data_IF_681706955282
#
_entry.id   IF_681706955282
#
_cell.length_a   1.000
_cell.length_b   1.000
_cell.length_c   1.000
_cell.angle_alpha   90.00
_cell.angle_beta   90.00
_cell.angle_gamma   90.00
#
_symmetry.space_group_name_H-M   'P 1'
#
loop_
_entity.id
_entity.type
_entity.pdbx_description
1 polymer ?
#
# COMPACT_ATOMS: atom_id res chain seq x y z
N UNK A 1 22.27 17.69 -25.40
CA UNK A 1 21.78 17.23 -26.72
C UNK A 1 20.58 16.42 -26.54
N UNK A 2 19.42 17.23 -26.36
CA UNK A 2 17.91 16.77 -26.24
C UNK A 2 17.02 16.28 -27.54
N UNK A 3 16.97 14.45 -26.97
CA UNK A 3 16.21 13.65 -28.17
C UNK A 3 15.08 13.92 -28.30
N UNK A 4 14.39 14.36 -29.77
CA UNK A 4 13.74 14.99 -30.12
C UNK A 4 12.56 13.32 -30.68
N UNK A 5 11.48 13.21 -30.49
CA UNK A 5 10.88 12.18 -31.20
C UNK A 5 9.59 13.09 -31.87
N UNK A 6 9.17 12.97 -32.94
CA UNK A 6 8.29 13.10 -33.69
C UNK A 6 7.81 12.25 -34.76
N UNK A 7 6.40 12.08 -34.42
CA UNK A 7 5.60 11.28 -35.21
C UNK A 7 4.40 11.73 -36.00
N UNK A 8 4.23 11.87 -37.45
CA UNK A 8 3.75 12.72 -38.36
C UNK A 8 2.68 12.05 -39.11
N UNK A 9 1.42 12.38 -39.91
CA UNK A 9 0.63 11.61 -40.40
C UNK A 9 -0.52 11.07 -39.60
N UNK A 10 -0.53 9.91 -40.22
CA UNK A 10 -1.35 8.63 -39.72
C UNK A 10 -1.13 8.37 -38.70
N UNK A 11 0.17 7.92 -38.64
CA UNK A 11 0.46 7.28 -37.27
C UNK A 11 0.57 8.55 -36.29
N UNK A 12 0.91 9.99 -35.84
CA UNK A 12 0.42 10.86 -35.26
C UNK A 12 -1.05 10.57 -34.57
N UNK A 13 -1.69 10.50 -36.03
CA UNK A 13 -3.21 10.10 -35.02
C UNK A 13 -3.67 9.05 -34.42
N UNK A 14 -3.10 7.93 -35.05
CA UNK A 14 -3.01 6.87 -34.34
C UNK A 14 -2.62 6.48 -32.92
N UNK A 15 -1.12 7.24 -32.57
CA UNK A 15 -0.72 7.04 -31.32
C UNK A 15 -1.48 8.24 -30.79
N UNK A 16 -1.85 9.44 -30.97
CA UNK A 16 -2.98 10.40 -30.25
C UNK A 16 -4.13 9.48 -29.64
N UNK A 17 -4.98 8.86 -30.48
CA UNK A 17 -5.86 7.93 -30.47
C UNK A 17 -5.47 6.66 -29.51
N UNK A 18 -4.82 6.40 -29.13
CA UNK A 18 -3.97 5.11 -27.93
C UNK A 18 -4.12 6.02 -27.00
N UNK A 19 -3.43 7.21 -27.13
CA UNK A 19 -3.29 8.15 -25.65
C UNK A 19 -4.66 8.08 -25.13
N UNK A 20 -5.45 8.41 -25.75
CA UNK A 20 -6.68 8.77 -25.55
C UNK A 20 -7.71 7.77 -24.70
N UNK A 21 -7.61 6.30 -25.27
CA UNK A 21 -8.64 5.00 -25.09
C UNK A 21 -7.59 5.17 -24.00
N UNK A 22 -6.24 5.08 -23.42
CA UNK A 22 -5.64 4.50 -22.63
C UNK A 22 -6.15 5.55 -21.44
N UNK A 23 -6.40 7.08 -21.67
CA UNK A 23 -6.55 7.98 -20.30
C UNK A 23 -8.38 7.77 -20.39
N UNK A 24 -8.84 7.24 -21.35
CA UNK A 24 -10.75 6.63 -20.80
C UNK A 24 -10.77 5.66 -20.17
N UNK A 25 -9.88 4.97 -20.45
CA UNK A 25 -9.60 3.16 -19.76
C UNK A 25 -9.24 3.71 -18.32
N UNK A 26 -8.33 4.56 -17.59
CA UNK A 26 -7.71 5.33 -16.51
C UNK A 26 -9.18 5.86 -15.98
N UNK A 27 -9.71 6.70 -16.20
CA UNK A 27 -10.82 7.63 -16.45
C UNK A 27 -12.02 6.46 -15.65
N UNK A 28 -12.19 5.31 -16.08
CA UNK A 28 -13.21 4.16 -15.85
C UNK A 28 -13.06 3.58 -14.95
N UNK A 29 -11.43 3.31 -14.66
CA UNK A 29 -10.97 2.12 -13.60
C UNK A 29 -11.06 3.24 -12.60
N UNK A 30 -11.15 4.46 -12.61
CA UNK A 30 -11.13 5.30 -11.08
C UNK A 30 -12.81 5.87 -10.80
N UNK A 31 -13.61 5.57 -11.85
CA UNK A 31 -14.91 6.00 -12.12
C UNK A 31 -14.75 8.02 -11.82
N UNK A 32 -14.45 8.31 -12.78
CA UNK A 32 -13.89 9.72 -12.87
C UNK A 32 -14.95 10.45 -13.77
N UNK A 33 -15.76 11.01 -13.64
CA UNK A 33 -16.96 11.53 -14.68
C UNK A 33 -16.35 11.92 -15.82
N UNK A 34 -15.33 13.25 -15.28
CA UNK A 34 -14.24 13.99 -16.42
C UNK A 34 -12.59 13.29 -16.87
N UNK A 35 -12.57 13.44 -17.74
CA UNK A 35 -11.20 12.28 -18.07
C UNK A 35 -10.00 13.83 -17.36
N UNK A 36 -10.12 15.32 -17.22
CA UNK A 36 -10.06 16.45 -16.84
C UNK A 36 -9.29 16.06 -15.25
N UNK A 37 -10.31 15.42 -14.42
CA UNK A 37 -9.80 15.31 -13.28
C UNK A 37 -9.19 14.02 -13.02
N UNK A 38 -8.94 13.08 -13.59
CA UNK A 38 -8.21 11.95 -13.52
C UNK A 38 -6.94 11.96 -12.48
N UNK A 39 -5.91 12.87 -13.16
CA UNK A 39 -4.67 13.39 -12.74
C UNK A 39 -4.82 13.27 -10.92
N UNK A 40 -6.05 14.31 -10.54
CA UNK A 40 -5.68 15.21 -9.23
C UNK A 40 -6.52 13.91 -8.77
N UNK A 41 -7.77 12.88 -9.43
CA UNK A 41 -8.26 11.79 -8.06
C UNK A 41 -7.10 10.51 -8.24
N UNK A 42 -6.36 10.26 -9.00
CA UNK A 42 -5.59 9.54 -9.01
C UNK A 42 -4.43 10.09 -8.05
N UNK A 43 -3.70 11.47 -7.66
CA UNK A 43 -2.49 11.73 -6.92
C UNK A 43 -3.69 11.45 -5.62
N UNK A 44 -4.77 11.96 -5.25
CA UNK A 44 -6.04 11.57 -4.20
C UNK A 44 -5.56 10.61 -3.73
N UNK A 45 -5.86 9.35 -4.75
CA UNK A 45 -5.67 8.45 -3.96
C UNK A 45 -4.97 7.55 -3.59
N UNK A 46 -3.47 7.85 -4.66
CA UNK A 46 -2.08 7.15 -4.18
C UNK A 46 -1.45 7.98 -2.55
N UNK A 47 -2.49 8.77 -2.17
CA UNK A 47 -1.97 10.00 -1.22
C UNK A 47 -2.85 9.40 0.32
N UNK A 48 -4.05 8.92 -0.09
CA UNK A 48 -5.47 7.88 0.47
C UNK A 48 -4.35 6.52 0.96
N UNK A 49 -3.71 6.12 -0.26
CA UNK A 49 -3.29 4.88 -0.25
C UNK A 49 -2.08 4.67 0.78
N UNK A 50 -1.12 5.96 0.73
CA UNK A 50 -0.06 5.79 1.52
C UNK A 50 -0.38 6.31 3.04
N UNK A 51 -1.75 7.09 3.13
CA UNK A 51 -1.99 7.43 4.71
C UNK A 51 -2.66 6.14 5.38
N UNK A 52 -3.24 4.78 4.49
CA UNK A 52 -3.98 3.94 5.31
C UNK A 52 -2.27 2.67 5.14
N UNK A 53 -1.61 2.88 4.73
CA UNK A 53 -0.47 2.01 4.73
C UNK A 53 0.24 2.21 6.33
N UNK A 54 0.40 3.59 6.50
CA UNK A 54 1.17 3.99 7.61
C UNK A 54 0.30 4.04 8.34
N UNK A 55 -1.23 4.14 8.41
CA UNK A 55 -2.16 3.92 9.47
C UNK A 55 -2.09 2.22 10.00
N UNK A 56 -1.89 1.83 8.93
CA UNK A 56 -1.40 -0.02 8.87
C UNK A 56 -0.39 -0.36 9.76
N UNK A 57 0.67 0.25 9.41
CA UNK A 57 2.12 -0.15 10.06
C UNK A 57 1.65 0.51 11.76
N UNK A 58 1.14 1.59 11.46
CA UNK A 58 0.88 1.98 12.98
C UNK A 58 -0.02 1.17 14.36
N UNK A 59 -0.97 0.45 13.33
CA UNK A 59 -2.06 -0.47 13.97
C UNK A 59 -1.41 -1.56 14.15
N UNK A 60 -0.49 -2.43 13.66
CA UNK A 60 0.41 -3.73 13.91
C UNK A 60 1.09 -3.37 14.56
N UNK A 61 1.97 -2.18 15.05
CA UNK A 61 2.68 -1.99 15.34
C UNK A 61 2.47 -2.20 17.08
N UNK A 62 0.59 -1.40 17.16
CA UNK A 62 -0.15 -1.40 18.37
C UNK A 62 -0.41 -2.57 18.82
N UNK A 63 -0.48 -3.51 18.11
CA UNK A 63 -1.30 -5.17 18.11
C UNK A 63 -0.22 -5.99 18.54
N UNK A 64 0.67 -5.59 17.78
CA UNK A 64 2.10 -6.57 18.49
C UNK A 64 2.71 -6.07 20.12
N UNK A 65 2.67 -4.60 20.12
CA UNK A 65 2.86 -4.40 21.78
C UNK A 65 1.70 -4.81 22.74
N UNK A 66 0.76 -4.73 22.67
CA UNK A 66 -0.31 -5.69 23.23
C UNK A 66 -0.48 -6.63 23.60
N UNK A 67 -0.07 -7.47 22.12
CA UNK A 67 0.66 -9.36 22.23
C UNK A 67 1.66 -9.46 23.02
N UNK A 68 2.66 -8.54 22.96
CA UNK A 68 3.52 -8.71 23.57
C UNK A 68 3.55 -8.50 25.46
N UNK A 69 2.79 -7.47 25.59
CA UNK A 69 2.38 -7.45 27.23
C UNK A 69 1.41 -8.31 27.42
N UNK A 70 0.55 -9.16 26.71
CA UNK A 70 -0.32 -10.26 27.16
C UNK A 70 0.98 -11.44 27.50
N UNK A 71 1.68 -11.65 26.71
CA UNK A 71 2.63 -12.93 26.27
C UNK A 71 3.53 -12.79 27.68
N UNK A 72 3.72 -11.46 27.90
CA UNK A 72 4.63 -11.55 29.58
C UNK A 72 3.35 -11.74 30.85
N UNK A 73 2.17 -11.50 30.72
CA UNK A 73 1.49 -12.10 31.99
C UNK A 73 1.00 -13.55 32.20
N UNK A 74 1.41 -14.32 31.25
CA UNK A 74 1.54 -16.07 31.27
C UNK A 74 3.13 -16.60 31.84
N UNK A 75 3.37 -15.92 32.85
CA UNK A 75 4.68 -16.27 32.80
C UNK A 75 4.72 -17.87 34.08
N UNK A 76 4.99 -18.63 34.00
CA UNK A 76 5.30 -19.78 34.73
C UNK A 76 6.72 -19.76 35.15
N UNK A 77 6.34 -20.67 36.11
CA UNK A 77 7.69 -20.58 37.32
C UNK A 77 8.38 -22.06 37.92
N UNK A 78 9.51 -22.73 36.93
CA UNK A 78 9.67 -23.88 37.48
C UNK A 78 11.16 -23.85 38.18
N UNK A 79 11.86 -23.86 39.03
CA UNK A 79 13.10 -24.51 39.79
C UNK A 79 13.63 -22.63 39.79
N UNK A 80 13.35 -21.89 40.05
CA UNK A 80 13.68 -20.37 40.07
C UNK A 80 13.82 -19.70 38.99
N UNK A 81 13.25 -19.94 37.70
CA UNK A 81 13.55 -19.42 36.26
C UNK A 81 11.89 -19.33 36.06
N UNK A 82 12.18 -18.02 35.76
CA UNK A 82 10.68 -18.12 34.74
C UNK A 82 10.97 -18.22 33.49
N UNK A 83 9.77 -18.52 32.88
CA UNK A 83 9.63 -19.31 31.35
C UNK A 83 8.51 -18.96 30.91
N UNK A 84 8.28 -18.11 29.81
CA UNK A 84 7.26 -17.90 28.63
C UNK A 84 7.39 -18.81 27.82
N UNK A 85 5.86 -20.16 27.73
CA UNK A 85 5.84 -21.08 26.83
C UNK A 85 4.40 -20.92 25.86
N UNK A 86 4.08 -20.14 25.48
CA UNK A 86 3.03 -19.40 24.53
C UNK A 86 3.06 -19.63 23.20
N UNK A 87 1.76 -20.38 22.24
CA UNK A 87 2.11 -20.69 20.91
C UNK A 87 1.40 -19.45 20.24
N UNK A 88 2.08 -18.60 20.28
CA UNK A 88 1.99 -17.26 19.28
C UNK A 88 0.98 -17.75 17.93
N UNK A 89 0.11 -17.45 17.32
CA UNK A 89 0.27 -17.41 16.09
C UNK A 89 0.28 -16.20 15.57
N UNK A 90 1.82 -15.74 15.01
CA UNK A 90 2.04 -13.98 14.32
C UNK A 90 2.61 -15.05 12.74
N UNK A 91 1.77 -13.72 12.33
CA UNK A 91 2.21 -14.29 10.51
C UNK A 91 3.57 -13.37 10.04
N UNK A 92 4.36 -12.70 10.90
CA UNK A 92 5.61 -12.60 10.89
C UNK A 92 6.77 -12.24 11.76
N UNK A 93 8.06 -12.79 11.22
CA UNK A 93 8.87 -13.02 12.41
C UNK A 93 9.41 -11.59 13.20
N UNK A 94 8.71 -10.75 12.53
CA UNK A 94 9.56 -8.94 13.44
C UNK A 94 8.51 -9.12 14.82
N UNK A 95 7.50 -9.71 14.69
CA UNK A 95 6.60 -9.50 16.01
C UNK A 95 7.34 -10.32 17.40
N UNK A 96 7.71 -11.24 17.04
CA UNK A 96 8.65 -12.14 17.91
C UNK A 96 10.23 -11.48 18.41
N UNK A 97 10.18 -10.44 18.05
CA UNK A 97 12.22 -10.33 18.31
C UNK A 97 11.79 -8.87 18.96
#
# INVERSE_FOLDING_TARGET
TRRIVAVTGREAFLAYRDQEDALKEVAATIKSPQIKEVPNKVESLAQQVRDLQKENTALKEKATAAAAGDVFKDVKDANGIRYIASQVQVSDAGALR
#
